data_IF_382176539817
#
_entry.id   IF_382176539817
#
_cell.length_a   1.000
_cell.length_b   1.000
_cell.length_c   1.000
_cell.angle_alpha   90.00
_cell.angle_beta   90.00
_cell.angle_gamma   90.00
#
_symmetry.space_group_name_H-M   'P 1'
#
loop_
_entity.id
_entity.type
_entity.pdbx_description
1 polymer ?
#
# COMPACT_ATOMS: atom_id res chain seq x y z
N UNK A 1 -11.81 10.77 1.86
CA UNK A 1 -10.80 10.37 1.86
C UNK A 1 -10.54 9.42 0.78
N UNK A 2 -9.63 9.87 -0.13
CA UNK A 2 -9.03 8.84 -1.06
C UNK A 2 -7.80 8.14 -0.34
N UNK A 3 -8.41 6.69 -0.74
CA UNK A 3 -7.20 5.54 -0.37
C UNK A 3 -7.27 4.93 -2.07
N UNK A 4 -6.27 5.33 -2.94
CA UNK A 4 -5.88 5.02 -4.14
C UNK A 4 -4.95 4.22 -4.65
N UNK A 5 -4.94 3.64 -5.81
CA UNK A 5 -3.84 3.39 -5.91
C UNK A 5 -3.93 3.19 -7.54
N UNK A 6 -2.30 3.09 -8.27
CA UNK A 6 -2.20 3.14 -9.58
C UNK A 6 -2.41 1.90 -10.20
N UNK A 7 -3.11 1.92 -11.17
CA UNK A 7 -3.51 0.59 -11.86
C UNK A 7 -2.73 0.63 -13.02
N UNK A 8 -1.43 -0.29 -13.79
CA UNK A 8 -0.64 -0.56 -14.40
C UNK A 8 -1.31 -1.78 -15.73
N UNK A 9 -2.14 -1.77 -16.68
CA UNK A 9 -2.19 -2.31 -17.62
C UNK A 9 -1.51 -3.63 -17.87
N UNK A 10 -2.05 -4.89 -17.75
CA UNK A 10 -1.01 -6.03 -18.43
C UNK A 10 -0.30 -5.99 -19.91
N UNK A 11 1.34 -5.97 -19.66
CA UNK A 11 1.99 -5.75 -20.48
C UNK A 11 1.94 -6.53 -21.80
N UNK A 12 1.28 -7.87 -21.48
CA UNK A 12 1.63 -8.86 -22.36
C UNK A 12 0.35 -9.18 -22.90
N UNK A 13 -0.90 -8.19 -22.64
CA UNK A 13 -2.11 -8.14 -23.44
C UNK A 13 -2.82 -8.95 -23.30
N UNK A 14 -2.54 -10.04 -22.25
CA UNK A 14 -3.72 -11.50 -21.81
C UNK A 14 -4.71 -10.95 -20.89
N UNK A 15 -5.24 -9.88 -20.70
CA UNK A 15 -6.13 -9.73 -19.70
C UNK A 15 -7.42 -10.61 -19.98
N UNK A 16 -7.89 -11.44 -19.23
CA UNK A 16 -9.57 -11.96 -18.87
C UNK A 16 -9.91 -11.46 -17.99
N UNK A 17 -11.47 -11.68 -18.54
CA UNK A 17 -12.58 -11.16 -17.37
C UNK A 17 -12.34 -11.85 -16.07
N UNK A 18 -11.78 -13.08 -15.75
CA UNK A 18 -11.87 -13.64 -14.74
C UNK A 18 -10.50 -12.95 -13.76
N UNK A 19 -9.48 -12.74 -14.34
CA UNK A 19 -8.28 -11.73 -14.53
C UNK A 19 -8.63 -10.15 -13.53
N UNK A 20 -9.19 -9.86 -14.40
CA UNK A 20 -9.73 -8.24 -14.04
C UNK A 20 -10.63 -8.38 -12.88
N UNK A 21 -11.54 -9.17 -12.99
CA UNK A 21 -12.15 -9.68 -11.76
C UNK A 21 -11.39 -9.78 -10.57
N UNK A 22 -10.84 -10.55 -10.40
CA UNK A 22 -9.79 -10.87 -9.45
C UNK A 22 -9.16 -9.76 -8.61
N UNK A 23 -8.27 -9.20 -9.73
CA UNK A 23 -7.10 -7.92 -9.08
C UNK A 23 -8.55 -6.72 -8.74
N UNK A 24 -9.71 -6.41 -9.35
CA UNK A 24 -10.21 -5.64 -8.75
C UNK A 24 -10.85 -5.97 -7.42
N UNK A 25 -11.24 -7.08 -6.91
CA UNK A 25 -11.56 -7.63 -5.80
C UNK A 25 -10.73 -7.74 -4.64
N UNK A 26 -9.33 -7.93 -5.34
CA UNK A 26 -8.30 -7.37 -4.38
C UNK A 26 -8.18 -5.71 -3.76
N UNK A 27 -7.57 -5.09 -4.83
CA UNK A 27 -8.42 -3.54 -4.81
C UNK A 27 -9.57 -3.34 -3.86
N UNK A 28 -10.23 -3.76 -4.08
CA UNK A 28 -11.91 -3.55 -3.39
C UNK A 28 -11.61 -4.11 -1.50
N UNK A 29 -11.28 -5.23 -1.90
CA UNK A 29 -11.14 -5.91 -0.53
C UNK A 29 -10.12 -5.55 0.52
N UNK A 30 -8.55 -5.02 -0.27
CA UNK A 30 -7.79 -3.88 0.93
C UNK A 30 -8.03 -2.65 0.95
N UNK A 31 -9.53 -2.22 0.57
CA UNK A 31 -9.65 -1.08 1.40
C UNK A 31 -9.77 0.24 0.59
N UNK A 32 -9.08 -0.28 -0.67
CA UNK A 32 -9.12 1.03 -1.79
C UNK A 32 -10.08 1.49 -2.20
N UNK A 33 -10.54 2.39 -2.50
CA UNK A 33 -11.58 3.02 -3.30
C UNK A 33 -11.65 4.00 -4.47
N UNK A 34 -10.09 4.51 -5.11
CA UNK A 34 -9.98 5.14 -6.43
C UNK A 34 -8.87 4.14 -6.84
N UNK A 35 -9.03 4.33 -8.42
CA UNK A 35 -8.01 3.48 -9.00
C UNK A 35 -7.63 4.34 -10.23
N UNK A 36 -6.54 4.92 -10.06
CA UNK A 36 -5.62 6.17 -11.41
C UNK A 36 -5.48 5.06 -12.39
N UNK A 37 -6.06 5.22 -13.70
CA UNK A 37 -5.85 4.47 -15.04
C UNK A 37 -4.23 5.37 -15.02
N UNK A 38 -3.05 5.01 -15.00
CA UNK A 38 -1.84 5.49 -15.89
C UNK A 38 -1.56 5.80 -17.10
N UNK A 39 -1.47 7.33 -16.96
CA UNK A 39 -0.87 7.67 -18.79
C UNK A 39 0.07 7.16 -19.62
N UNK A 40 1.08 6.13 -18.97
CA UNK A 40 1.44 5.17 -19.72
C UNK A 40 0.76 4.04 -20.22
N UNK A 41 -0.46 4.03 -19.71
CA UNK A 41 -1.43 2.68 -20.46
C UNK A 41 -1.99 2.94 -21.52
N UNK A 42 -3.51 1.84 -21.35
CA UNK A 42 -4.17 1.96 -22.53
C UNK A 42 -5.69 2.20 -21.17
N UNK A 43 -6.78 2.79 -22.05
CA UNK A 43 -7.88 2.14 -21.34
C UNK A 43 -8.73 0.97 -21.07
N UNK A 44 -9.39 0.69 -20.35
CA UNK A 44 -9.17 -0.80 -19.94
C UNK A 44 -10.41 -1.18 -20.74
N UNK A 45 -10.93 -2.62 -20.68
CA UNK A 45 -12.43 -3.12 -21.01
C UNK A 45 -13.57 -2.19 -20.30
N UNK A 46 -14.76 -2.55 -21.24
CA UNK A 46 -15.80 -1.99 -20.48
C UNK A 46 -16.46 -2.85 -19.28
N UNK A 47 -15.79 -4.34 -19.51
CA UNK A 47 -15.77 -5.24 -18.59
C UNK A 47 -15.50 -4.85 -16.56
N UNK A 48 -14.10 -3.85 -17.39
CA UNK A 48 -13.32 -3.29 -16.07
C UNK A 48 -14.28 -2.21 -15.48
N UNK A 49 -14.72 -1.69 -16.54
CA UNK A 49 -15.59 -0.11 -15.45
C UNK A 49 -16.81 -0.49 -15.02
N UNK A 50 -17.64 -1.59 -15.81
CA UNK A 50 -18.74 -2.17 -15.02
C UNK A 50 -18.49 -2.95 -13.64
N UNK A 51 -17.24 -3.59 -13.66
CA UNK A 51 -16.89 -3.89 -12.37
C UNK A 51 -16.52 -3.60 -10.92
N UNK A 52 -15.89 -1.66 -11.78
CA UNK A 52 -15.75 -0.66 -11.04
C UNK A 52 -17.26 0.28 -10.12
N UNK A 53 -18.01 0.29 -10.90
CA UNK A 53 -19.54 0.61 -11.13
C UNK A 53 -20.16 -0.52 -9.36
N UNK A 54 -19.62 -2.04 -10.35
CA UNK A 54 -20.28 -3.11 -9.44
C UNK A 54 -19.91 -2.98 -8.22
N UNK A 55 -18.35 -2.56 -7.59
CA UNK A 55 -17.53 -2.93 -6.39
C UNK A 55 -17.43 -1.66 -5.67
N UNK A 56 -17.65 -0.49 -6.19
CA UNK A 56 -17.84 1.15 -5.80
C UNK A 56 -16.56 0.97 -6.14
N UNK A 57 -15.77 0.97 -6.95
CA UNK A 57 -13.78 1.44 -7.29
C UNK A 57 -14.37 2.99 -7.68
N UNK A 58 -14.10 4.16 -7.41
CA UNK A 58 -14.09 5.33 -8.75
C UNK A 58 -12.53 4.98 -9.53
N UNK A 59 -12.50 5.38 -10.74
CA UNK A 59 -11.86 6.00 -11.54
C UNK A 59 -11.30 7.27 -11.76
N UNK A 60 -9.98 7.37 -11.60
CA UNK A 60 -9.45 8.42 -12.70
C UNK A 60 -8.74 7.68 -13.80
N UNK A 61 -9.14 8.53 -14.89
CA UNK A 61 -8.76 8.11 -16.08
C UNK A 61 -7.40 9.59 -16.84
N UNK A 62 -6.49 9.03 -17.27
CA UNK A 62 -5.66 9.66 -17.84
C UNK A 62 -5.23 9.06 -19.19
N UNK A 63 -5.09 10.09 -19.70
CA UNK A 63 -4.75 10.02 -22.11
C UNK A 63 -3.60 10.05 -21.93
N UNK A 64 -3.01 9.18 -22.78
CA UNK A 64 -1.69 8.36 -23.14
C UNK A 64 -0.41 8.95 -23.49
N UNK A 65 -0.03 9.82 -22.62
CA UNK A 65 0.70 11.10 -22.89
C UNK A 65 1.69 10.46 -21.12
N UNK A 66 3.00 10.94 -21.65
CA UNK A 66 4.04 10.81 -20.03
C UNK A 66 5.00 11.24 -19.90
N UNK A 67 5.80 11.64 -19.13
CA UNK A 67 6.78 12.50 -19.28
C UNK A 67 7.91 12.36 -20.24
N UNK A 68 8.08 10.96 -20.50
CA UNK A 68 8.97 10.57 -21.75
C UNK A 68 8.28 10.98 -22.97
N UNK A 69 7.17 11.07 -23.35
CA UNK A 69 6.26 11.12 -24.70
C UNK A 69 5.64 12.65 -24.36
N UNK A 70 5.96 13.34 -24.95
CA UNK A 70 5.66 15.22 -25.15
C UNK A 70 4.93 15.26 -25.84
N UNK A 71 4.57 14.74 -27.27
CA UNK A 71 3.35 14.86 -28.43
C UNK A 71 2.90 13.69 -29.15
N UNK A 72 2.00 12.94 -29.05
CA UNK A 72 1.85 12.17 -30.63
C UNK A 72 2.30 12.28 -31.20
N UNK A 73 2.65 11.24 -32.40
CA UNK A 73 3.32 11.69 -33.50
C UNK A 73 2.27 11.70 -34.48
N UNK A 74 0.88 11.44 -34.36
CA UNK A 74 -0.41 11.99 -34.98
C UNK A 74 -1.72 12.30 -34.25
N UNK A 75 -2.11 13.82 -34.06
CA UNK A 75 -2.40 14.54 -33.04
C UNK A 75 -4.00 14.28 -33.58
N UNK A 76 -3.83 13.78 -34.74
CA UNK A 76 -5.58 13.78 -35.23
C UNK A 76 -6.24 12.87 -34.76
N UNK A 77 -5.02 11.00 -35.17
CA UNK A 77 -5.67 10.13 -34.61
C UNK A 77 -5.14 9.67 -32.70
N UNK A 78 -4.47 10.35 -32.26
CA UNK A 78 -4.79 10.92 -30.97
C UNK A 78 -5.99 11.65 -30.29
N UNK A 79 -6.49 12.06 -30.93
CA UNK A 79 -8.07 12.83 -30.71
C UNK A 79 -8.61 11.72 -30.72
N UNK A 80 -8.74 11.65 -32.19
CA UNK A 80 -10.23 10.29 -32.02
C UNK A 80 -10.47 9.15 -30.82
N UNK A 81 -9.40 8.80 -30.60
CA UNK A 81 -8.79 7.46 -30.03
C UNK A 81 -9.20 8.60 -28.30
N UNK A 82 -9.07 9.40 -28.01
CA UNK A 82 -9.82 10.64 -26.66
C UNK A 82 -10.97 10.56 -27.15
N UNK A 83 -11.76 10.96 -27.89
CA UNK A 83 -13.30 11.08 -28.14
C UNK A 83 -13.84 9.74 -28.45
N UNK A 84 -13.13 8.21 -28.44
CA UNK A 84 -13.89 7.29 -28.90
C UNK A 84 -13.53 6.86 -27.55
N UNK A 85 -12.52 6.80 -26.53
CA UNK A 85 -12.78 6.34 -25.37
C UNK A 85 -13.52 7.32 -24.30
N UNK A 86 -13.78 8.46 -24.30
CA UNK A 86 -14.58 9.11 -23.46
C UNK A 86 -15.88 8.73 -24.12
N UNK A 87 -16.48 8.26 -25.19
CA UNK A 87 -17.96 7.95 -25.65
C UNK A 87 -18.22 7.02 -24.46
N UNK A 88 -17.16 5.77 -24.76
CA UNK A 88 -17.20 5.01 -24.56
C UNK A 88 -17.58 4.84 -22.96
N UNK A 89 -16.82 5.91 -22.08
CA UNK A 89 -16.49 5.07 -20.90
C UNK A 89 -17.59 6.24 -20.11
N UNK A 90 -17.81 7.35 -20.07
CA UNK A 90 -18.73 8.23 -20.07
C UNK A 90 -19.85 8.15 -18.80
N UNK A 91 -20.35 7.20 -19.10
CA UNK A 91 -21.59 6.71 -18.85
C UNK A 91 -21.15 5.84 -17.46
N UNK A 92 -20.31 5.43 -17.14
CA UNK A 92 -19.97 4.87 -16.07
C UNK A 92 -19.92 5.34 -14.41
N UNK A 93 -20.82 5.65 -13.73
CA UNK A 93 -20.43 6.27 -12.45
C UNK A 93 -19.42 6.02 -11.96
N UNK A 94 -18.65 4.72 -11.45
CA UNK A 94 -17.11 4.80 -11.25
C UNK A 94 -16.38 6.12 -11.64
N UNK A 95 -16.41 6.30 -13.13
CA UNK A 95 -15.39 7.34 -13.77
C UNK A 95 -15.47 8.71 -12.88
N UNK A 96 -14.80 9.08 -12.12
CA UNK A 96 -15.07 10.30 -11.59
C UNK A 96 -13.95 11.29 -12.24
N UNK A 97 -13.06 10.87 -12.42
CA UNK A 97 -11.97 12.15 -12.73
C UNK A 97 -11.15 11.86 -14.12
N UNK A 98 -11.06 13.00 -15.26
CA UNK A 98 -10.24 13.46 -16.23
C UNK A 98 -8.84 13.99 -15.87
N UNK A 99 -7.87 13.09 -16.42
CA UNK A 99 -6.31 13.75 -16.26
C UNK A 99 -5.83 13.68 -18.17
N UNK A 100 -4.92 14.69 -18.64
CA UNK A 100 -4.45 14.81 -19.75
C UNK A 100 -3.52 14.15 -19.90
N UNK A 101 -2.52 13.83 -18.92
CA UNK A 101 -1.18 13.05 -19.28
C UNK A 101 -0.68 13.13 -17.87
N UNK A 102 0.11 12.15 -17.95
CA UNK A 102 1.35 11.43 -16.50
C UNK A 102 2.23 12.21 -17.08
N UNK A 103 3.11 13.21 -15.45
CA UNK A 103 4.14 14.17 -16.01
C UNK A 103 4.19 15.11 -17.31
N UNK A 104 3.39 15.05 -18.16
CA UNK A 104 3.65 15.71 -19.39
C UNK A 104 2.75 17.20 -19.32
N UNK A 105 2.54 17.76 -20.77
CA UNK A 105 1.54 18.50 -21.24
C UNK A 105 0.71 17.74 -21.87
N UNK A 106 -0.81 18.32 -21.41
CA UNK A 106 -1.99 17.91 -22.42
C UNK A 106 -1.44 17.90 -23.57
N UNK A 107 -2.51 17.51 -24.94
CA UNK A 107 -2.41 17.87 -26.07
C UNK A 107 -3.48 18.66 -26.36
N UNK A 108 -3.15 19.50 -26.49
CA UNK A 108 -3.50 20.85 -27.27
C UNK A 108 -5.37 20.80 -28.07
N UNK A 109 -6.78 21.07 -27.25
CA UNK A 109 -7.70 20.83 -27.27
C UNK A 109 -8.48 19.52 -26.67
N UNK A 110 -7.48 18.71 -25.85
CA UNK A 110 -7.96 18.00 -25.16
C UNK A 110 -8.75 18.60 -24.45
N UNK A 111 -8.55 19.86 -23.34
CA UNK A 111 -10.26 19.97 -22.57
C UNK A 111 -11.08 20.71 -23.20
N UNK A 112 -11.28 21.06 -24.56
CA UNK A 112 -12.09 21.74 -24.86
C UNK A 112 -13.19 20.22 -25.37
N UNK A 113 -12.31 18.93 -25.72
CA UNK A 113 -13.06 17.99 -26.66
C UNK A 113 -13.67 17.26 -24.98
N UNK A 114 -13.47 17.13 -23.88
CA UNK A 114 -13.67 16.75 -23.00
C UNK A 114 -14.81 17.07 -22.29
N UNK A 115 -14.80 18.63 -22.36
CA UNK A 115 -15.64 19.31 -21.90
C UNK A 115 -17.68 19.51 -23.19
N UNK A 116 -17.08 19.45 -24.44
CA UNK A 116 -18.18 19.25 -25.30
C UNK A 116 -18.12 17.69 -25.30
N UNK A 117 -17.98 16.65 -24.80
CA UNK A 117 -18.31 14.97 -24.72
C UNK A 117 -18.72 14.80 -23.70
N UNK A 118 -18.21 15.47 -22.26
CA UNK A 118 -18.76 14.85 -20.82
C UNK A 118 -18.30 16.31 -20.04
N UNK A 119 -18.94 17.68 -19.85
CA UNK A 119 -18.90 18.32 -18.96
C UNK A 119 -19.15 18.57 -17.85
N UNK A 120 -19.62 16.95 -17.29
CA UNK A 120 -19.98 16.64 -15.65
C UNK A 120 -18.73 16.54 -14.99
N UNK A 121 -17.82 15.84 -15.17
CA UNK A 121 -16.60 15.80 -13.97
C UNK A 121 -15.67 16.87 -14.74
N UNK A 122 -14.73 17.13 -13.44
CA UNK A 122 -13.25 17.67 -13.45
C UNK A 122 -12.41 16.67 -14.58
N UNK A 123 -11.69 17.97 -14.42
CA UNK A 123 -10.55 17.76 -15.63
C UNK A 123 -8.77 18.26 -14.78
N UNK A 124 -7.78 17.69 -15.27
CA UNK A 124 -6.86 18.02 -14.79
C UNK A 124 -5.83 18.02 -15.67
N UNK A 125 -4.75 19.31 -16.27
CA UNK A 125 -3.91 19.31 -18.06
C UNK A 125 -3.08 18.12 -17.54
N UNK A 126 -2.47 17.55 -16.05
CA UNK A 126 -1.08 16.58 -15.89
C UNK A 126 -1.68 16.10 -14.47
N UNK A 127 -1.01 15.07 -14.23
CA UNK A 127 -0.72 14.50 -12.70
C UNK A 127 -0.59 15.25 -11.29
N UNK A 128 0.67 16.28 -11.72
CA UNK A 128 0.95 16.83 -11.07
C UNK A 128 1.01 18.07 -10.92
N UNK A 129 -0.16 18.80 -10.82
CA UNK A 129 -0.57 20.21 -10.72
C UNK A 129 -1.74 20.54 -10.19
N UNK A 130 -1.89 21.60 -9.59
CA UNK A 130 -3.45 22.18 -9.07
C UNK A 130 -3.39 21.40 -7.67
N UNK A 131 -2.00 21.70 -6.70
CA UNK A 131 -2.01 21.12 -5.55
C UNK A 131 -1.76 19.57 -5.59
N UNK A 132 -1.82 19.11 -6.50
CA UNK A 132 -1.04 17.71 -6.68
C UNK A 132 -0.03 17.63 -6.74
N UNK A 133 0.79 16.77 -6.07
CA UNK A 133 2.63 16.36 -6.38
C UNK A 133 2.48 15.39 -5.67
N UNK A 134 3.60 15.32 -6.57
CA UNK A 134 4.30 14.03 -6.78
C UNK A 134 5.75 14.17 -6.16
N UNK A 135 5.64 12.77 -5.27
CA UNK A 135 7.33 13.08 -4.10
C UNK A 135 7.87 11.89 -4.17
N UNK A 136 7.33 10.57 -4.24
CA UNK A 136 7.40 9.63 -3.77
C UNK A 136 8.44 9.20 -3.86
N UNK A 137 9.91 8.16 -2.86
CA UNK A 137 10.97 8.06 -2.89
C UNK A 137 10.97 6.56 -4.10
N UNK A 138 9.98 6.10 -4.08
CA UNK A 138 9.72 5.19 -4.82
C UNK A 138 10.32 3.60 -5.00
N UNK A 139 10.84 3.86 -3.61
CA UNK A 139 12.12 2.58 -2.41
C UNK A 139 11.31 2.55 -0.98
N UNK A 140 11.67 1.98 -0.50
CA UNK A 140 11.92 0.86 0.81
C UNK A 140 13.05 2.75 1.38
N UNK A 141 12.21 3.14 3.11
CA UNK A 141 12.84 3.98 3.96
C UNK A 141 12.54 3.62 4.82
N UNK A 142 13.02 4.52 5.97
CA UNK A 142 12.94 3.92 7.30
C UNK A 142 11.32 4.62 7.38
N UNK A 143 10.07 4.15 8.15
CA UNK A 143 9.05 4.13 8.58
C UNK A 143 9.10 5.50 9.61
N UNK A 144 9.98 6.15 10.07
CA UNK A 144 10.25 7.30 11.30
C UNK A 144 10.48 8.51 9.64
N UNK A 145 10.51 7.76 8.43
CA UNK A 145 10.88 9.24 7.70
C UNK A 145 9.43 9.55 6.97
N UNK A 146 8.96 9.04 6.76
CA UNK A 146 7.15 9.35 6.29
C UNK A 146 6.70 10.02 7.33
N UNK A 147 6.93 9.82 8.77
CA UNK A 147 6.36 10.95 9.60
C UNK A 147 7.06 12.62 10.13
N UNK A 148 8.18 12.35 9.53
CA UNK A 148 8.93 13.84 9.07
C UNK A 148 8.20 14.88 8.24
N UNK A 149 7.51 14.30 7.49
CA UNK A 149 6.90 15.03 6.24
C UNK A 149 7.78 16.21 6.10
N UNK A 150 8.97 16.11 5.64
CA UNK A 150 10.23 16.89 4.63
C UNK A 150 10.13 17.17 3.54
N UNK A 151 9.68 18.17 3.60
CA UNK A 151 9.42 18.59 1.85
C UNK A 151 10.67 18.77 0.91
N UNK A 152 10.97 17.63 0.35
CA UNK A 152 12.05 17.34 -0.77
C UNK A 152 11.73 17.12 -1.91
N UNK A 153 12.22 17.45 -3.19
CA UNK A 153 11.68 17.14 -4.12
C UNK A 153 11.30 15.62 -4.48
N UNK A 154 11.88 14.71 -3.61
CA UNK A 154 11.47 13.33 -3.81
C UNK A 154 11.64 12.61 -2.82
N UNK A 155 11.20 13.86 -1.49
CA UNK A 155 10.90 13.15 -0.10
C UNK A 155 9.58 12.76 0.30
N UNK A 156 9.38 12.35 1.63
CA UNK A 156 7.98 11.64 2.42
C UNK A 156 6.99 13.08 2.64
N UNK A 157 6.86 13.41 1.89
CA UNK A 157 5.64 14.38 1.57
C UNK A 157 4.35 14.40 1.92
N UNK A 158 3.96 13.94 2.80
CA UNK A 158 2.50 13.62 3.35
C UNK A 158 1.41 14.57 3.43
N UNK A 159 1.06 15.51 2.61
CA UNK A 159 0.16 16.31 2.56
C UNK A 159 -0.39 16.92 1.37
N UNK A 160 -1.88 17.60 1.32
CA UNK A 160 -2.22 17.00 0.04
C UNK A 160 -2.76 16.64 -0.38
N UNK A 161 -2.28 15.98 -1.87
CA UNK A 161 -2.65 14.66 -2.85
C UNK A 161 -1.22 14.51 -3.86
N UNK A 162 -0.80 13.12 -3.10
CA UNK A 162 -0.16 12.53 -4.08
C UNK A 162 0.03 11.23 -4.99
N UNK A 163 -0.65 11.72 -6.58
CA UNK A 163 -0.79 10.14 -7.68
C UNK A 163 0.03 9.28 -7.36
N UNK A 164 1.52 9.30 -7.16
CA UNK A 164 2.05 8.67 -7.18
C UNK A 164 3.07 8.19 -5.27
N UNK A 165 2.66 7.40 -4.89
CA UNK A 165 3.15 7.44 -3.43
C UNK A 165 3.38 5.42 -3.17
N UNK A 166 4.39 5.47 -3.13
CA UNK A 166 4.76 3.65 -2.68
C UNK A 166 5.99 3.21 -3.50
N UNK A 167 6.57 1.97 -2.93
CA UNK A 167 7.43 1.28 -3.08
C UNK A 167 7.58 -0.25 -3.46
N UNK A 168 8.07 -0.36 -4.40
CA UNK A 168 8.14 -2.29 -4.34
C UNK A 168 8.08 -3.00 -3.44
N UNK A 169 7.97 -4.32 -3.66
CA UNK A 169 8.36 -5.69 -2.53
C UNK A 169 8.67 -6.93 -3.34
N UNK A 170 9.26 -7.71 -2.53
CA UNK A 170 9.54 -9.16 -2.87
C UNK A 170 8.66 -10.07 -3.41
N UNK A 171 8.40 -10.56 -4.40
CA UNK A 171 7.88 -12.16 -4.15
C UNK A 171 7.83 -12.77 -3.44
N UNK A 172 6.88 -13.42 -3.01
CA UNK A 172 6.84 -14.86 -2.43
C UNK A 172 7.99 -15.72 -2.86
N UNK A 173 8.71 -16.95 -2.42
CA UNK A 173 9.72 -17.35 -2.93
C UNK A 173 9.21 -18.40 -3.79
N UNK A 174 8.04 -19.04 -3.91
CA UNK A 174 7.11 -20.02 -4.95
C UNK A 174 7.25 -18.75 -5.56
N UNK A 175 6.31 -17.75 -6.15
CA UNK A 175 6.91 -17.28 -7.15
C UNK A 175 8.12 -16.66 -7.68
N UNK A 176 9.10 -16.52 -7.32
CA UNK A 176 10.88 -16.47 -7.48
C UNK A 176 10.62 -18.00 -8.30
N UNK A 177 10.77 -19.10 -7.70
CA UNK A 177 11.08 -19.94 -8.25
C UNK A 177 10.09 -20.50 -9.69
N UNK A 178 8.76 -19.93 -10.03
CA UNK A 178 8.11 -20.35 -11.40
C UNK A 178 9.08 -19.10 -12.30
N UNK A 179 9.66 -18.04 -12.22
CA UNK A 179 9.77 -16.70 -12.82
C UNK A 179 11.37 -16.91 -12.95
N UNK A 180 12.47 -18.03 -12.26
CA UNK A 180 13.46 -18.39 -13.15
C UNK A 180 14.10 -19.88 -12.02
N UNK A 181 15.67 -20.08 -12.89
CA UNK A 181 15.71 -21.29 -12.62
C UNK A 181 16.10 -21.65 -10.77
N UNK A 182 16.49 -22.36 -10.50
CA UNK A 182 17.04 -22.79 -9.32
C UNK A 182 18.54 -22.19 -8.91
N UNK A 183 19.16 -22.25 -10.06
CA UNK A 183 20.88 -21.74 -10.20
C UNK A 183 20.64 -20.28 -10.19
N UNK A 184 19.75 -19.68 -10.30
CA UNK A 184 19.60 -17.89 -10.89
C UNK A 184 18.94 -17.64 -9.57
N UNK A 185 18.36 -18.40 -8.72
CA UNK A 185 17.76 -17.57 -7.56
C UNK A 185 18.68 -17.59 -6.41
N UNK A 186 19.44 -18.27 -6.01
CA UNK A 186 20.74 -18.28 -5.09
C UNK A 186 21.46 -18.86 -5.37
N UNK A 187 23.21 -18.18 -5.08
CA UNK A 187 23.46 -16.77 -4.58
C UNK A 187 22.75 -16.03 -5.44
N UNK A 188 21.72 -15.23 -5.62
CA UNK A 188 21.54 -14.14 -6.51
C UNK A 188 22.03 -13.89 -8.08
N UNK A 189 21.98 -14.53 -9.07
CA UNK A 189 22.66 -14.34 -10.11
C UNK A 189 22.38 -12.54 -10.63
N UNK A 190 22.90 -11.54 -10.35
CA UNK A 190 22.79 -10.57 -10.95
C UNK A 190 21.62 -10.07 -12.33
N UNK A 191 22.58 -10.60 -13.33
CA UNK A 191 21.61 -10.82 -14.88
C UNK A 191 20.54 -11.02 -15.08
N UNK A 192 20.35 -11.77 -14.53
CA UNK A 192 18.49 -12.20 -14.52
C UNK A 192 17.96 -11.60 -13.52
N UNK A 193 18.42 -11.59 -12.32
CA UNK A 193 17.53 -10.47 -11.48
C UNK A 193 17.21 -9.08 -11.97
N UNK A 194 18.46 -8.43 -12.51
CA UNK A 194 18.47 -7.02 -12.88
C UNK A 194 17.09 -6.63 -14.56
N UNK A 195 17.30 -7.96 -15.09
CA UNK A 195 16.50 -8.03 -16.22
C UNK A 195 14.93 -8.37 -15.69
N UNK A 196 14.92 -8.64 -14.98
CA UNK A 196 13.67 -9.13 -14.25
C UNK A 196 12.98 -8.00 -13.73
N UNK A 197 14.01 -6.90 -12.74
CA UNK A 197 13.60 -5.39 -12.61
C UNK A 197 13.72 -4.15 -13.69
N UNK A 198 13.25 -4.65 -14.79
CA UNK A 198 13.49 -3.94 -15.67
C UNK A 198 14.74 -3.24 -15.86
N UNK A 199 16.11 -3.75 -15.67
CA UNK A 199 17.67 -3.22 -15.56
C UNK A 199 17.46 -2.30 -14.67
N UNK A 200 16.99 -2.59 -13.41
CA UNK A 200 16.94 -1.98 -12.20
C UNK A 200 16.29 -0.70 -12.48
N UNK A 201 15.48 -0.28 -13.44
CA UNK A 201 14.18 0.89 -13.00
C UNK A 201 13.35 0.72 -11.43
N UNK A 202 13.37 -0.53 -11.18
CA UNK A 202 12.67 -0.60 -9.94
C UNK A 202 13.45 -0.03 -8.88
N UNK A 203 14.64 -0.15 -8.84
CA UNK A 203 16.11 -0.01 -7.75
C UNK A 203 15.81 -1.21 -6.55
N UNK A 204 15.66 -2.18 -7.06
CA UNK A 204 15.72 -4.02 -5.98
C UNK A 204 17.12 -3.83 -5.77
N UNK A 205 18.30 -3.40 -6.56
CA UNK A 205 19.34 -3.50 -5.73
C UNK A 205 19.23 -2.86 -4.49
N UNK A 206 18.85 -1.52 -4.22
CA UNK A 206 18.45 -0.75 -3.00
C UNK A 206 17.78 -1.25 -1.95
N UNK A 207 16.66 -2.19 -1.97
CA UNK A 207 16.21 -3.07 -1.47
C UNK A 207 16.48 -4.17 -0.71
N UNK A 208 17.82 -4.88 -1.56
CA UNK A 208 18.25 -5.89 -1.11
C UNK A 208 19.00 -5.71 -0.23
N UNK A 209 19.81 -4.37 -0.43
CA UNK A 209 20.67 -3.79 0.48
C UNK A 209 20.17 -3.55 1.80
N UNK A 210 19.09 -2.75 1.85
CA UNK A 210 17.93 -2.42 2.73
C UNK A 210 17.88 -3.96 3.59
N UNK A 211 17.85 -5.24 2.94
CA UNK A 211 16.95 -5.95 3.34
C UNK A 211 18.19 -6.83 4.20
N UNK A 212 19.67 -7.03 3.80
CA UNK A 212 20.90 -7.13 4.43
C UNK A 212 20.93 -6.51 5.50
N UNK A 213 20.54 -4.62 5.33
CA UNK A 213 20.91 -4.12 6.45
C UNK A 213 19.85 -4.48 8.19
N UNK A 214 18.48 -4.56 7.67
CA UNK A 214 18.24 -4.71 8.31
C UNK A 214 17.73 -6.08 9.24
N UNK A 215 17.83 -7.21 8.84
CA UNK A 215 17.52 -7.86 8.96
C UNK A 215 19.03 -9.30 8.62
N UNK A 216 19.81 -8.67 8.46
CA UNK A 216 21.39 -9.53 8.44
C UNK A 216 20.94 -10.16 6.98
N UNK A 217 22.29 -10.89 6.70
CA UNK A 217 22.30 -11.69 5.67
C UNK A 217 20.99 -12.85 6.13
N UNK A 218 20.98 -13.69 4.61
CA UNK A 218 20.07 -14.95 4.65
C UNK A 218 21.27 -15.94 3.85
N UNK A 219 20.86 -17.13 4.34
CA UNK A 219 21.60 -18.25 3.99
C UNK A 219 20.88 -19.04 2.49
N UNK A 220 19.63 -18.93 2.33
CA UNK A 220 18.77 -18.93 1.25
C UNK A 220 17.72 -18.17 0.84
N UNK A 221 17.24 -18.37 -0.55
CA UNK A 221 16.54 -17.60 -1.06
C UNK A 221 14.89 -17.60 -0.37
N UNK A 222 14.63 -18.69 0.48
CA UNK A 222 13.30 -18.57 1.49
C UNK A 222 13.73 -17.77 2.22
N UNK A 223 14.60 -17.67 3.00
CA UNK A 223 14.73 -16.46 4.33
C UNK A 223 15.13 -15.05 3.49
N UNK A 224 15.75 -14.99 2.34
CA UNK A 224 15.73 -13.80 1.65
C UNK A 224 14.24 -13.67 1.12
N UNK A 225 13.39 -14.01 1.25
CA UNK A 225 12.03 -14.11 0.21
C UNK A 225 11.09 -13.57 1.96
N UNK A 226 11.42 -14.24 2.52
CA UNK A 226 10.75 -13.98 3.65
C UNK A 226 11.07 -12.57 4.61
N UNK A 227 12.32 -12.22 4.44
CA UNK A 227 12.73 -10.82 4.73
C UNK A 227 12.56 -9.73 3.82
N UNK A 228 12.20 -9.68 3.05
CA UNK A 228 11.57 -9.17 1.75
C UNK A 228 9.81 -8.70 2.10
N UNK A 229 9.47 -9.82 2.59
CA UNK A 229 7.89 -10.00 2.42
C UNK A 229 8.15 -8.83 3.94
N UNK A 230 8.51 -9.25 5.07
CA UNK A 230 8.87 -8.42 6.16
C UNK A 230 9.26 -7.00 5.85
N UNK A 231 10.00 -6.73 4.94
CA UNK A 231 10.17 -5.45 4.14
C UNK A 231 9.47 -4.39 3.79
N UNK A 232 8.73 -5.20 2.77
CA UNK A 232 7.48 -4.55 1.86
C UNK A 232 6.06 -4.44 3.22
N UNK A 233 5.91 -5.06 3.88
CA UNK A 233 4.81 -5.27 5.18
C UNK A 233 4.70 -4.00 5.63
N UNK A 234 5.97 -3.51 6.54
CA UNK A 234 6.24 -2.36 7.32
C UNK A 234 6.32 -1.24 6.39
N UNK A 235 6.93 -1.14 5.22
CA UNK A 235 7.16 -0.13 4.26
C UNK A 235 5.49 0.43 3.56
N UNK A 236 4.65 -0.67 3.45
CA UNK A 236 2.92 -0.37 2.84
C UNK A 236 2.11 0.41 4.06
N UNK A 237 2.56 -0.71 5.53
CA UNK A 237 1.69 -0.17 6.45
C UNK A 237 1.71 1.14 6.30
N UNK A 238 3.53 1.58 6.79
CA UNK A 238 3.59 2.89 7.76
C UNK A 238 3.59 4.26 5.99
N UNK A 239 3.71 3.78 5.44
CA UNK A 239 2.70 4.85 3.93
C UNK A 239 1.18 5.28 4.35
N UNK A 240 0.63 4.23 4.49
CA UNK A 240 -1.00 4.54 4.48
C UNK A 240 -1.28 4.69 5.79
N UNK A 241 -0.58 4.21 7.16
CA UNK A 241 -0.69 4.78 8.29
C UNK A 241 -0.51 6.71 8.67
N UNK A 242 0.14 6.63 7.74
CA UNK A 242 0.90 8.08 8.45
C UNK A 242 0.15 9.42 7.34
N UNK A 243 -0.38 9.05 6.17
CA UNK A 243 -1.58 9.25 5.13
C UNK A 243 -2.83 9.22 6.14
N UNK A 244 -3.12 8.49 6.97
CA UNK A 244 -4.35 8.72 7.51
C UNK A 244 -3.88 9.05 9.20
N UNK A 245 -3.18 9.61 9.56
CA UNK A 245 -2.48 10.42 10.51
C UNK A 245 -2.76 11.67 10.28
N UNK A 246 -2.39 12.22 8.89
CA UNK A 246 -2.64 13.55 8.28
C UNK A 246 -3.88 13.96 7.48
N UNK A 247 -4.68 12.55 7.84
CA UNK A 247 -6.21 12.92 7.15
C UNK A 247 -6.75 14.15 7.87
N UNK A 248 -7.52 14.81 6.71
CA UNK A 248 -7.91 16.00 6.90
C UNK A 248 -7.73 17.51 8.03
N UNK A 249 -6.11 16.92 8.05
CA UNK A 249 -5.18 18.44 8.47
C UNK A 249 -5.79 19.76 7.69
N UNK A 250 -6.40 20.62 8.43
CA UNK A 250 -6.99 22.14 7.28
C UNK A 250 -5.78 23.01 8.02
N UNK A 251 -5.01 22.77 8.09
CA UNK A 251 -3.67 23.61 8.21
C UNK A 251 -3.09 23.98 6.97
N UNK A 252 -1.67 24.50 6.92
CA UNK A 252 -0.94 25.43 5.46
C UNK A 252 -1.09 23.94 4.80
N UNK A 253 -1.26 22.55 5.19
CA UNK A 253 -0.99 20.74 4.54
C UNK A 253 -2.45 19.98 4.41
N UNK A 254 -3.54 20.43 3.82
CA UNK A 254 -4.26 19.85 3.98
C UNK A 254 -4.41 18.45 2.97
N UNK A 255 -4.76 17.45 3.73
CA UNK A 255 -4.32 15.98 3.45
C UNK A 255 -5.76 15.50 2.75
N UNK A 256 -5.95 15.07 1.27
CA UNK A 256 -6.79 14.82 0.82
C UNK A 256 -6.88 13.17 0.40
N UNK A 257 -5.68 12.81 0.23
CA UNK A 257 -5.63 11.36 0.19
C UNK A 257 -4.11 11.04 -0.70
N UNK A 258 -4.12 9.61 -1.07
CA UNK A 258 -2.97 9.21 -2.02
C UNK A 258 -3.24 8.07 -3.32
N UNK A 259 -2.51 7.88 -3.92
CA UNK A 259 -2.36 6.73 -4.82
C UNK A 259 -1.39 5.68 -4.49
N UNK A 260 -1.31 4.71 -4.10
CA UNK A 260 -0.41 4.23 -4.04
C UNK A 260 -0.08 3.70 -5.52
N UNK A 261 1.62 3.74 -5.64
CA UNK A 261 2.73 3.73 -6.85
C UNK A 261 3.17 2.31 -6.54
N UNK A 262 2.73 1.61 -7.16
CA UNK A 262 1.12 0.99 -7.65
C UNK A 262 1.12 -0.75 -7.29
N UNK A 263 0.13 -1.03 -7.32
CA UNK A 263 -0.43 -1.88 -6.50
C UNK A 263 -0.66 -2.96 -7.07
N UNK A 264 -0.75 -3.53 -8.44
CA UNK A 264 -0.56 -4.92 -9.61
C UNK A 264 0.77 -4.58 -9.99
N UNK A 265 0.94 -6.31 -10.60
CA UNK A 265 2.17 -6.43 -11.73
C UNK A 265 1.47 -6.78 -13.13
N UNK A 266 2.47 -5.41 -14.15
CA UNK A 266 1.96 -5.83 -15.43
C UNK A 266 2.82 -6.97 -16.07
N UNK A 267 3.40 -7.78 -15.95
CA UNK A 267 4.39 -9.01 -15.93
C UNK A 267 5.20 -9.39 -15.16
N UNK A 268 5.34 -10.69 -15.16
CA UNK A 268 6.58 -11.59 -14.01
C UNK A 268 7.36 -10.49 -13.71
N UNK A 269 7.85 -10.23 -12.36
CA UNK A 269 9.46 -9.46 -12.67
C UNK A 269 9.21 -9.64 -10.39
N UNK A 270 10.50 -8.96 -10.59
CA UNK A 270 10.95 -9.22 -9.05
C UNK A 270 10.53 -8.22 -8.05
N UNK A 271 10.57 -6.94 -8.68
CA UNK A 271 9.73 -5.72 -8.14
C UNK A 271 8.10 -6.49 -8.27
N UNK A 272 7.93 -6.79 -7.37
CA UNK A 272 6.11 -7.09 -6.88
C UNK A 272 5.80 -6.16 -6.20
N UNK A 273 4.66 -5.93 -5.92
CA UNK A 273 3.64 -5.29 -5.55
C UNK A 273 2.39 -5.42 -4.25
N UNK A 274 1.65 -5.07 -4.23
CA UNK A 274 0.30 -6.15 -3.61
C UNK A 274 0.22 -7.37 -3.68
N UNK A 275 0.35 -7.58 -5.01
CA UNK A 275 0.30 -8.32 -5.63
C UNK A 275 0.77 -9.16 -6.79
N UNK A 276 1.61 -10.04 -7.29
CA UNK A 276 2.45 -10.04 -8.41
C UNK A 276 1.44 -10.44 -9.58
N UNK A 277 2.38 -10.55 -10.63
CA UNK A 277 1.64 -10.93 -12.20
C UNK A 277 0.69 -12.53 -11.60
N UNK A 278 1.18 -13.55 -11.15
CA UNK A 278 0.62 -14.71 -11.09
C UNK A 278 -0.79 -14.36 -9.85
N UNK A 279 -1.02 -13.34 -9.49
CA UNK A 279 -2.35 -13.05 -8.55
C UNK A 279 -1.96 -13.71 -6.89
N UNK A 280 -0.79 -13.93 -6.85
CA UNK A 280 0.01 -13.99 -5.82
C UNK A 280 0.09 -13.06 -5.12
N UNK A 281 -0.79 -12.97 -3.74
CA UNK A 281 -0.42 -11.91 -2.96
C UNK A 281 0.13 -11.62 -1.61
N UNK A 282 1.27 -10.73 -1.98
CA UNK A 282 2.32 -10.24 -0.83
C UNK A 282 2.18 -10.01 0.51
N UNK A 283 2.75 -9.90 1.30
CA UNK A 283 2.40 -9.29 2.88
C UNK A 283 2.02 -7.58 2.87
N UNK A 284 2.63 -7.00 1.55
CA UNK A 284 1.67 -5.80 1.40
C UNK A 284 0.60 -5.63 1.19
N UNK A 285 -0.35 -6.64 0.77
CA UNK A 285 -1.47 -6.48 0.37
C UNK A 285 -2.72 -6.42 1.36
N UNK A 286 -2.15 -7.84 2.77
CA UNK A 286 -2.52 -7.72 3.85
C UNK A 286 -2.10 -6.40 4.80
N UNK A 287 -1.55 -6.04 4.91
CA UNK A 287 -1.02 -4.83 5.54
C UNK A 287 -1.38 -3.65 5.01
N UNK A 288 -1.76 -3.66 3.92
CA UNK A 288 -2.70 -2.66 3.08
C UNK A 288 -4.11 -2.42 3.81
N UNK A 289 -4.30 -3.56 3.01
CA UNK A 289 -6.03 -3.75 3.76
C UNK A 289 -6.46 -3.52 5.34
N UNK A 290 -5.28 -3.92 6.31
CA UNK A 290 -4.82 -3.90 7.96
C UNK A 290 -4.88 -2.45 8.03
N UNK A 291 -4.22 -1.46 7.26
CA UNK A 291 -4.24 -0.05 7.39
C UNK A 291 -5.00 0.42 6.91
N UNK A 292 -6.23 0.08 6.15
CA UNK A 292 -7.08 0.33 5.25
C UNK A 292 -8.81 0.29 6.33
N UNK A 293 -8.52 -0.64 7.29
CA UNK A 293 -9.89 -0.95 8.09
C UNK A 293 -10.29 0.27 8.45
N UNK A 294 -11.80 0.33 8.55
CA UNK A 294 -12.80 1.62 8.41
C UNK A 294 -12.67 2.51 9.62
N UNK A 295 -12.29 1.27 10.81
CA UNK A 295 -11.68 1.62 12.18
C UNK A 295 -10.96 1.34 12.42
N UNK A 296 -9.44 1.87 12.60
CA UNK A 296 -8.26 1.74 12.65
C UNK A 296 -7.27 2.67 13.85
N UNK A 297 -6.75 1.63 15.06
CA UNK A 297 -5.91 2.12 16.12
C UNK A 297 -4.38 1.51 15.33
N UNK A 298 -3.30 2.92 15.37
CA UNK A 298 -2.66 2.73 14.32
C UNK A 298 -1.00 3.46 15.64
N UNK A 299 0.34 3.21 15.14
CA UNK A 299 1.43 3.97 15.91
C UNK A 299 2.03 4.83 15.15
N UNK A 300 2.04 5.65 15.44
CA UNK A 300 2.83 6.83 14.88
C UNK A 300 4.64 6.57 15.76
N UNK A 301 5.28 5.79 14.51
CA UNK A 301 7.02 5.49 14.63
C UNK A 301 7.65 6.53 14.92
N UNK A 302 7.34 7.88 14.88
CA UNK A 302 8.35 9.36 15.48
C UNK A 302 7.98 9.36 16.58
N UNK A 303 6.76 9.84 17.26
CA UNK A 303 6.32 10.59 18.33
C UNK A 303 5.96 9.29 19.47
N UNK A 304 6.21 7.78 19.44
CA UNK A 304 5.60 6.59 20.40
C UNK A 304 4.21 7.11 19.95
N UNK A 305 3.36 7.59 19.44
CA UNK A 305 1.95 7.76 20.21
C UNK A 305 1.12 6.94 19.39
N UNK A 306 -0.14 6.81 19.82
CA UNK A 306 -1.38 5.82 19.23
C UNK A 306 -2.11 7.04 18.72
N UNK A 307 -3.00 6.67 17.21
CA UNK A 307 -4.16 7.12 16.96
C UNK A 307 -4.92 6.35 16.51
N UNK A 308 -6.20 6.79 16.16
CA UNK A 308 -7.77 6.10 15.71
C UNK A 308 -8.19 7.08 14.85
N UNK A 309 -8.18 6.76 13.86
CA UNK A 309 -8.83 6.05 12.55
C UNK A 309 -10.58 6.38 12.31
N UNK A 310 -11.19 6.88 12.19
CA UNK A 310 -12.82 6.52 11.78
C UNK A 310 -13.11 7.03 10.24
N UNK A 311 -13.07 6.31 9.18
CA UNK A 311 -13.67 6.54 8.00
C UNK A 311 -15.28 6.28 7.60
N UNK A 312 -15.75 6.06 8.78
CA UNK A 312 -17.49 5.88 8.95
C UNK A 312 -18.21 7.81 9.04
N UNK A 313 -18.95 7.96 7.73
CA UNK A 313 -19.70 9.27 8.10
C UNK A 313 -20.61 9.25 9.58
N UNK A 314 -20.43 8.60 10.36
CA UNK A 314 -20.73 9.11 11.96
C UNK A 314 -19.70 8.81 12.89
N UNK A 315 -20.35 9.32 14.55
CA UNK A 315 -19.31 9.28 15.37
C UNK A 315 -19.29 8.22 16.18
N UNK A 316 -18.48 7.45 16.79
CA UNK A 316 -18.27 6.65 17.93
C UNK A 316 -18.01 7.32 19.31
N UNK A 317 -18.60 6.83 20.09
CA UNK A 317 -18.20 6.97 21.17
C UNK A 317 -17.86 6.28 22.63
N UNK A 318 -16.89 6.19 23.52
CA UNK A 318 -16.52 5.75 24.88
C UNK A 318 -15.99 4.40 24.08
N UNK A 319 -15.31 4.58 22.99
CA UNK A 319 -14.39 3.49 22.42
C UNK A 319 -13.15 3.56 23.24
N UNK A 320 -12.14 2.15 23.14
CA UNK A 320 -10.94 1.92 24.57
C UNK A 320 -9.90 1.70 23.13
N UNK A 321 -8.82 2.66 23.85
CA UNK A 321 -7.88 1.87 22.69
C UNK A 321 -6.82 1.53 23.65
N UNK A 322 -6.25 0.12 23.42
CA UNK A 322 -5.16 -0.10 24.32
C UNK A 322 -3.74 -0.66 23.33
N UNK A 323 -2.53 -0.50 24.25
CA UNK A 323 -1.68 -0.29 23.79
C UNK A 323 -0.90 -1.34 24.48
N UNK A 324 -0.37 -2.08 24.16
CA UNK A 324 0.61 -3.33 24.92
C UNK A 324 2.02 -2.93 24.05
N UNK A 325 2.82 -3.82 25.00
CA UNK A 325 4.27 -3.83 24.46
C UNK A 325 4.54 -5.09 24.70
N UNK A 326 5.83 -6.25 24.57
CA UNK A 326 6.13 -7.28 24.63
C UNK A 326 7.87 -7.10 24.44
N UNK A 327 8.45 -7.38 24.75
CA UNK A 327 10.07 -7.98 24.66
C UNK A 327 9.99 -9.01 23.37
N UNK A 328 11.23 -9.31 23.36
CA UNK A 328 11.55 -10.58 22.29
C UNK A 328 11.12 -12.10 22.87
N UNK A 329 11.31 -12.12 24.37
CA UNK A 329 10.68 -13.52 24.69
C UNK A 329 9.21 -13.53 24.59
N UNK A 330 8.50 -12.53 24.42
CA UNK A 330 6.88 -12.34 24.42
C UNK A 330 6.38 -12.19 25.74
N UNK A 331 7.13 -11.43 27.07
CA UNK A 331 6.59 -11.07 27.74
C UNK A 331 6.59 -9.35 27.67
N UNK A 332 4.98 -9.30 28.36
CA UNK A 332 4.57 -8.31 28.64
C UNK A 332 4.99 -7.06 29.50
N UNK A 333 5.84 -5.60 28.64
CA UNK A 333 6.52 -4.96 29.58
C UNK A 333 5.72 -3.60 29.97
N UNK A 334 5.05 -3.34 28.89
CA UNK A 334 3.67 -1.95 29.12
C UNK A 334 2.43 -2.20 28.51
N UNK A 335 1.69 -2.34 29.45
CA UNK A 335 0.06 -1.90 28.72
C UNK A 335 -0.47 -0.32 29.58
N UNK A 336 -0.96 0.23 28.54
CA UNK A 336 -1.94 1.41 28.71
C UNK A 336 -3.34 1.35 27.86
N UNK A 337 -4.64 2.31 28.33
CA UNK A 337 -5.34 2.60 27.78
C UNK A 337 -6.12 3.55 27.53
N UNK A 338 -6.91 4.14 26.67
CA UNK A 338 -7.11 5.70 26.49
C UNK A 338 -8.49 5.93 26.48
N UNK A 339 -9.76 6.06 26.42
CA UNK A 339 -11.32 6.06 25.75
C UNK A 339 -10.94 6.79 24.85
N UNK A 340 -11.92 7.51 23.95
CA UNK A 340 -11.62 8.02 22.62
C UNK A 340 -12.99 8.27 22.22
N UNK A 341 -13.59 9.43 22.13
CA UNK A 341 -14.24 9.60 21.10
C UNK A 341 -14.13 9.96 19.37
N UNK A 342 -15.03 9.13 18.83
CA UNK A 342 -14.52 9.46 16.93
C UNK A 342 -15.15 10.10 16.15
N UNK A 343 -14.54 11.61 16.12
CA UNK A 343 -15.43 12.27 14.96
C UNK A 343 -15.79 11.20 13.78
N UNK A 344 -16.75 11.68 13.07
CA UNK A 344 -17.23 11.32 11.81
C UNK A 344 -16.02 11.83 10.75
N UNK A 345 -15.85 10.60 9.83
CA UNK A 345 -14.85 11.10 8.46
C UNK A 345 -13.52 11.32 9.67
N UNK A 346 -12.62 10.82 10.40
CA UNK A 346 -11.48 12.20 11.56
C UNK A 346 -11.13 10.65 11.92
N UNK A 347 -9.71 11.73 12.40
CA UNK A 347 -8.85 10.85 13.07
C UNK A 347 -8.90 11.71 14.49
N UNK A 348 -8.37 10.58 15.40
CA UNK A 348 -8.21 11.28 17.15
C UNK A 348 -6.78 10.79 17.12
N UNK A 349 -5.81 11.69 16.90
CA UNK A 349 -3.88 11.92 16.65
C UNK A 349 -3.69 11.63 18.28
N UNK A 350 -2.74 11.47 18.68
CA UNK A 350 -1.96 11.10 19.84
C UNK A 350 -2.47 10.46 21.08
N UNK A 351 -4.04 9.81 20.72
CA UNK A 351 -4.86 9.63 21.72
C UNK A 351 -4.49 8.95 23.27
N UNK A 352 -3.01 8.17 22.95
CA UNK A 352 -1.96 7.44 24.36
C UNK A 352 -0.80 7.45 23.60
N UNK A 353 0.34 7.71 24.53
CA UNK A 353 1.93 7.70 24.89
C UNK A 353 2.12 6.31 24.56
N UNK A 354 2.86 5.96 24.05
CA UNK A 354 3.65 4.67 24.33
C UNK A 354 4.95 4.75 24.91
N UNK A 355 5.57 4.57 26.35
CA UNK A 355 6.38 4.74 27.27
C UNK A 355 7.12 3.44 27.36
N UNK A 356 8.39 2.98 26.33
CA UNK A 356 9.24 1.97 26.37
C UNK A 356 10.10 1.86 27.48
N UNK A 357 10.28 0.88 28.12
CA UNK A 357 11.13 0.74 29.42
C UNK A 357 12.50 0.80 28.54
N UNK A 358 13.65 1.27 29.65
CA UNK A 358 15.21 1.35 29.44
C UNK A 358 15.46 0.64 29.01
N UNK A 359 15.34 -0.51 29.98
CA UNK A 359 16.02 -1.69 29.50
C UNK A 359 15.34 -3.12 28.14
N UNK A 360 14.11 -2.54 27.61
CA UNK A 360 13.44 -3.06 26.48
C UNK A 360 14.41 -3.91 25.83
N UNK A 361 14.08 -5.56 25.41
CA UNK A 361 15.01 -5.73 24.61
C UNK A 361 15.10 -5.00 22.52
N UNK A 362 16.37 -5.32 21.80
CA UNK A 362 16.74 -4.52 20.59
C UNK A 362 15.42 -4.96 19.68
N UNK A 363 14.97 -5.81 19.71
CA UNK A 363 13.72 -5.72 19.03
C UNK A 363 12.56 -6.18 19.88
N UNK A 364 11.69 -5.47 19.80
CA UNK A 364 9.80 -5.32 20.72
C UNK A 364 9.02 -5.85 19.98
N UNK A 365 7.68 -5.68 20.44
CA UNK A 365 7.00 -5.77 19.71
C UNK A 365 5.53 -4.80 20.69
N UNK A 366 4.65 -3.78 19.64
CA UNK A 366 3.59 -3.38 19.51
C UNK A 366 2.36 -3.86 19.31
N UNK A 367 1.62 -4.06 20.36
CA UNK A 367 -0.40 -4.49 19.99
C UNK A 367 -1.06 -3.88 20.08
N UNK A 368 -1.65 -3.34 18.90
CA UNK A 368 -3.04 -2.40 19.00
C UNK A 368 -4.09 -2.83 19.62
N UNK A 369 -5.22 -2.89 20.22
CA UNK A 369 -6.40 -3.32 20.42
C UNK A 369 -7.36 -1.97 19.66
N UNK A 370 -8.32 -2.16 19.66
CA UNK A 370 -9.31 -0.83 19.38
C UNK A 370 -11.02 -1.24 19.85
N UNK A 371 -11.52 -0.97 20.85
CA UNK A 371 -12.80 -1.97 21.30
C UNK A 371 -14.11 -1.07 21.45
N UNK A 372 -15.08 -1.21 20.82
CA UNK A 372 -16.79 -0.79 21.15
C UNK A 372 -16.81 -0.32 22.80
N UNK A 373 -17.92 0.02 22.83
CA UNK A 373 -18.60 0.89 23.92
C UNK A 373 -18.57 -0.43 24.84
N UNK A 374 -19.27 -1.75 24.40
CA UNK A 374 -19.38 -2.76 24.78
C UNK A 374 -18.09 -3.89 25.19
N UNK A 375 -17.11 -3.48 24.78
CA UNK A 375 -15.68 -4.27 24.90
C UNK A 375 -15.24 -5.23 23.94
N UNK A 376 -16.16 -5.23 23.04
CA UNK A 376 -16.11 -5.57 21.69
C UNK A 376 -14.71 -5.47 20.90
N UNK A 377 -13.75 -6.53 20.58
CA UNK A 377 -12.79 -6.19 19.46
C UNK A 377 -12.99 -5.59 18.21
N UNK A 378 -12.70 -4.42 17.88
CA UNK A 378 -13.40 -3.62 16.32
C UNK A 378 -12.03 -3.48 15.47
N UNK A 379 -10.62 -3.53 16.14
CA UNK A 379 -9.84 -3.43 15.34
C UNK A 379 -8.52 -4.24 15.98
N UNK A 380 -7.47 -4.34 15.38
CA UNK A 380 -6.20 -4.63 15.92
C UNK A 380 -5.25 -4.65 14.98
N UNK A 381 -3.58 -4.33 15.85
CA UNK A 381 -3.01 -3.87 14.85
C UNK A 381 -1.72 -4.08 15.59
N UNK A 382 -0.59 -4.75 14.91
CA UNK A 382 0.91 -5.21 15.47
C UNK A 382 1.71 -5.01 14.62
N UNK A 383 3.30 -4.39 15.34
CA UNK A 383 4.56 -3.82 14.90
C UNK A 383 5.54 -4.62 15.73
N UNK A 384 6.07 -4.91 14.50
CA UNK A 384 7.93 -5.22 14.95
C UNK A 384 8.47 -4.01 14.93
N UNK A 385 9.43 -3.73 16.07
CA UNK A 385 10.23 -2.22 16.41
C UNK A 385 11.78 -2.85 17.05
N UNK A 386 12.67 -2.13 16.69
CA UNK A 386 13.98 -1.78 17.34
C UNK A 386 14.27 -0.77 17.83
N UNK A 387 15.23 -0.64 18.89
CA UNK A 387 15.61 0.60 19.82
C UNK A 387 16.58 1.23 19.20
N UNK A 388 16.85 0.91 17.51
CA UNK A 388 18.48 1.74 17.08
C UNK A 388 17.70 3.13 16.42
N UNK A 389 18.26 3.88 17.20
CA UNK A 389 18.15 5.49 16.99
C UNK A 389 18.12 5.76 15.34
N UNK A 390 17.05 6.31 15.07
CA UNK A 390 16.49 7.35 13.88
C UNK A 390 17.12 8.53 14.21
N UNK A 391 18.45 9.02 13.30
CA UNK A 391 19.17 10.44 13.20
C UNK A 391 18.41 11.07 12.71
N UNK A 392 17.39 10.64 11.88
CA UNK A 392 16.57 11.64 10.97
C UNK A 392 16.64 11.54 9.40
N UNK A 393 16.12 11.99 8.56
CA UNK A 393 16.21 11.89 7.12
C UNK A 393 17.11 12.73 6.71
N UNK A 394 18.40 12.39 6.58
CA UNK A 394 19.49 13.61 5.76
C UNK A 394 19.94 13.63 4.27
N UNK A 395 19.07 12.35 3.89
CA UNK A 395 19.04 11.94 2.20
C UNK A 395 17.96 11.36 2.24
N UNK A 396 17.51 10.57 0.89
CA UNK A 396 16.32 10.13 0.66
C UNK A 396 17.28 8.48 0.12
N UNK A 397 18.35 7.71 0.88
CA UNK A 397 19.00 7.08 0.90
C UNK A 397 19.35 6.22 2.04
N UNK A 398 18.39 6.66 3.67
CA UNK A 398 18.66 6.06 4.15
C UNK A 398 18.57 4.75 4.79
N UNK A 399 18.97 4.10 5.97
CA UNK A 399 18.34 2.22 5.65
C UNK A 399 16.78 2.30 6.03
N UNK A 400 16.17 1.83 5.80
CA UNK A 400 14.67 1.75 5.85
C UNK A 400 14.08 1.77 6.94
N UNK A 401 14.60 0.79 7.49
CA UNK A 401 14.46 0.45 9.12
C UNK A 401 15.95 -0.42 9.39
N UNK A 402 16.37 -0.22 10.95
CA UNK A 402 17.48 -0.90 11.24
C UNK A 402 17.10 -2.47 12.67
N UNK A 403 18.36 -2.43 12.85
CA UNK A 403 18.30 -3.73 13.82
C UNK A 403 17.21 -4.79 14.09
N UNK A 404 16.80 -5.45 12.79
CA UNK A 404 16.02 -6.44 13.60
C UNK A 404 16.24 -7.90 12.99
N UNK A 405 17.35 -8.07 13.13
CA UNK A 405 18.12 -9.14 13.13
C UNK A 405 18.18 -10.36 13.98
N UNK A 406 17.90 -9.69 15.05
CA UNK A 406 17.39 -10.71 16.36
C UNK A 406 15.74 -11.29 16.16
N UNK A 407 15.69 -10.68 14.97
CA UNK A 407 13.94 -11.78 14.88
C UNK A 407 14.61 -13.10 14.04
N UNK A 408 15.18 -13.36 13.23
CA UNK A 408 15.94 -14.84 13.36
C UNK A 408 16.16 -15.50 14.32
N UNK A 409 16.54 -15.15 15.11
CA UNK A 409 16.72 -16.09 16.71
C UNK A 409 15.62 -16.45 17.53
N UNK A 410 14.12 -15.94 16.95
CA UNK A 410 12.77 -16.02 17.45
C UNK A 410 12.49 -17.75 17.24
N UNK A 411 12.46 -18.55 18.39
CA UNK A 411 11.94 -19.96 18.48
C UNK A 411 10.88 -20.42 17.26
N UNK A 412 10.69 -21.37 16.01
CA UNK A 412 10.05 -21.30 15.68
C UNK A 412 8.57 -21.92 16.46
N UNK A 413 7.54 -21.35 16.22
CA UNK A 413 6.19 -21.46 16.75
C UNK A 413 5.88 -22.39 15.78
N UNK A 414 5.38 -23.58 17.01
CA UNK A 414 4.38 -25.00 16.24
C UNK A 414 2.91 -24.58 16.40
N UNK A 415 2.83 -23.97 15.00
CA UNK A 415 0.99 -24.10 14.72
C UNK A 415 1.02 -24.71 14.35
N UNK A 416 -0.60 -25.11 14.91
CA UNK A 416 -1.93 -26.37 14.13
C UNK A 416 -2.33 -25.43 13.16
N UNK A 417 -2.53 -25.79 11.95
CA UNK A 417 -3.53 -25.20 10.85
C UNK A 417 -4.65 -26.35 10.51
N UNK A 418 -5.63 -25.85 10.79
CA UNK A 418 -6.78 -26.48 10.49
C UNK A 418 -7.80 -25.97 9.43
N UNK A 419 -8.15 -26.65 8.05
CA UNK A 419 -9.04 -25.93 7.38
C UNK A 419 -10.62 -26.81 7.04
N UNK A 420 -11.24 -26.19 6.60
CA UNK A 420 -12.69 -26.24 6.32
C UNK A 420 -12.85 -25.78 4.92
N UNK A 421 -13.63 -26.51 3.87
CA UNK A 421 -13.72 -26.04 2.32
C UNK A 421 -15.12 -26.17 2.08
N UNK A 422 -15.76 -24.74 1.62
CA UNK A 422 -17.56 -24.82 1.35
C UNK A 422 -17.22 -24.48 0.41
N UNK A 423 -17.98 -24.52 -0.87
CA UNK A 423 -18.61 -24.09 -1.71
C UNK A 423 -20.13 -23.42 -1.52
N UNK A 424 -20.14 -22.26 -2.52
CA UNK A 424 -21.66 -21.55 -2.67
C UNK A 424 -21.15 -20.93 -3.65
N UNK A 425 -22.22 -21.14 -4.77
CA UNK A 425 -22.76 -20.06 -5.78
C UNK A 425 -21.69 -19.83 -6.93
N UNK A 426 -20.92 -20.68 -6.61
CA UNK A 426 -19.23 -21.11 -7.54
C UNK A 426 -18.12 -20.31 -6.78
N UNK A 427 -18.14 -20.58 -5.88
CA UNK A 427 -17.32 -19.78 -4.77
C UNK A 427 -16.59 -20.83 -3.80
N UNK A 428 -15.22 -20.95 -3.81
CA UNK A 428 -14.62 -21.62 -2.71
C UNK A 428 -14.51 -20.91 -1.73
N UNK A 429 -14.70 -20.84 -0.35
CA UNK A 429 -14.70 -20.71 0.62
C UNK A 429 -13.58 -21.59 1.73
N UNK A 430 -12.68 -21.16 2.16
CA UNK A 430 -11.81 -22.07 2.96
C UNK A 430 -11.41 -21.38 4.24
N UNK A 431 -12.30 -22.04 5.17
CA UNK A 431 -11.99 -21.26 6.47
C UNK A 431 -10.94 -21.99 7.22
N UNK A 432 -9.63 -21.17 8.13
CA UNK A 432 -8.32 -21.59 8.53
C UNK A 432 -8.78 -21.08 9.54
N UNK A 433 -8.26 -22.24 10.20
CA UNK A 433 -8.01 -22.33 12.23
C UNK A 433 -6.42 -22.37 12.62
N UNK A 434 -5.87 -21.03 12.48
CA UNK A 434 -4.69 -21.36 13.37
C UNK A 434 -4.41 -21.33 14.74
N UNK A 435 -3.78 -22.75 15.40
CA UNK A 435 -4.00 -22.53 16.62
C UNK A 435 -2.57 -22.56 17.21
N UNK A 436 -2.04 -21.56 17.81
CA UNK A 436 -0.78 -21.16 18.49
C UNK A 436 -0.72 -21.46 19.73
N UNK A 437 0.37 -21.46 20.73
CA UNK A 437 0.31 -21.49 21.69
C UNK A 437 1.59 -20.31 22.61
N UNK A 438 1.69 -19.64 21.43
CA UNK A 438 2.52 -18.47 21.61
C UNK A 438 1.15 -16.96 21.67
N UNK A 439 1.49 -16.65 22.77
CA UNK A 439 0.56 -15.26 23.16
C UNK A 439 0.25 -14.19 21.89
N UNK A 440 1.87 -13.63 21.22
CA UNK A 440 2.07 -12.34 20.77
C UNK A 440 0.67 -12.99 19.44
N UNK A 441 0.49 -14.62 18.56
CA UNK A 441 0.19 -14.10 17.41
C UNK A 441 -1.21 -14.56 17.43
N UNK A 442 -1.84 -14.20 18.48
CA UNK A 442 -3.89 -13.98 18.34
C UNK A 442 -4.39 -13.04 17.37
N UNK A 443 -3.93 -12.77 15.88
CA UNK A 443 -4.66 -11.49 15.47
C UNK A 443 -5.64 -12.70 15.23
N UNK A 444 -7.11 -11.60 15.03
CA UNK A 444 -8.26 -12.21 14.01
C UNK A 444 -8.21 -12.52 12.79
N UNK A 445 -8.64 -13.35 12.19
CA UNK A 445 -8.67 -13.32 11.11
C UNK A 445 -9.43 -12.03 10.55
N UNK A 446 -8.79 -11.90 9.30
CA UNK A 446 -10.12 -11.08 8.38
C UNK A 446 -11.25 -11.34 7.99
N UNK A 447 -11.97 -10.34 8.55
CA UNK A 447 -13.40 -11.06 8.73
C UNK A 447 -14.05 -11.54 7.20
N UNK A 448 -14.98 -11.94 7.06
CA UNK A 448 -15.95 -12.99 6.22
C UNK A 448 -16.51 -11.22 5.37
#
# INVERSE_FOLDING_TARGET
FIRGTNWIPEAMLRTSDERTYAELRYSRQSGVNLLRMWGGGIAESDYFFQLCDELGLLVWQEFWMTGDTRHPHDKAVYMSNVESTVKRIRNHPSLAYYVASNESTEVTGTPELLNKLDGTRGFQMQSECEGVHDGSPYKQVNPMQHYENTASPRGSRVDGFNPEYGAPTLPTVEILREMMDEKDLWPINKEVWDYLDGNGFHLMSTMYTDLVNNYGKSSSIDEFAQKGQLLGAINSKSIWEVWNYNKLDYGDRFCSGLLFWYHNCSMPQVASRMWDWSLEPTASLYHTANSLEPLHAQFDYLKNTVSVVNDYYREFKDYKVIAQVYDINSKKVFEESAVVNLPSDGVVNDALTIRFPENISQVHFIKLILKDEKGKDVSSNFYWRSNDKYEGSKTLTGPAASGFEDLSKLKQAKVKLTYKVREDNNNYFVDITLRNTCLLYTSPSPRD
#
